data_IF_378396430945
#
_entry.id   IF_378396430945
#
_cell.length_a   1.000
_cell.length_b   1.000
_cell.length_c   1.000
_cell.angle_alpha   90.00
_cell.angle_beta   90.00
_cell.angle_gamma   90.00
#
_symmetry.space_group_name_H-M   'P 1'
#
loop_
_entity.id
_entity.type
_entity.pdbx_description
1 polymer ?
#
# COMPACT_ATOMS: atom_id res chain seq x y z
N UNK A 1 31.26 16.95 -31.06
CA UNK A 1 30.22 15.65 -30.51
C UNK A 1 29.88 16.00 -29.01
N UNK A 2 28.82 16.98 -29.04
CA UNK A 2 28.19 17.28 -27.56
C UNK A 2 27.50 16.25 -26.90
N UNK A 3 28.01 15.23 -25.60
CA UNK A 3 26.90 14.48 -25.22
C UNK A 3 25.69 15.26 -24.39
N UNK A 4 24.70 15.06 -24.91
CA UNK A 4 23.58 15.85 -24.30
C UNK A 4 23.12 14.93 -22.88
N UNK A 5 23.08 15.36 -21.97
CA UNK A 5 22.65 15.44 -20.61
C UNK A 5 21.39 14.68 -20.78
N UNK A 6 20.99 13.92 -20.45
CA UNK A 6 19.16 14.16 -20.25
C UNK A 6 19.12 14.43 -18.99
N UNK A 7 18.30 15.91 -19.12
CA UNK A 7 17.53 16.48 -18.30
C UNK A 7 16.41 15.72 -17.92
N UNK A 8 16.53 15.24 -16.66
CA UNK A 8 14.68 14.14 -16.46
C UNK A 8 14.30 15.83 -15.83
N UNK A 9 13.08 15.61 -16.14
CA UNK A 9 11.89 16.46 -16.40
C UNK A 9 11.09 16.49 -14.81
N UNK A 10 10.94 18.15 -14.61
CA UNK A 10 10.56 18.30 -13.45
C UNK A 10 9.55 18.01 -12.70
N UNK A 11 8.87 16.64 -13.40
CA UNK A 11 7.15 16.28 -13.14
C UNK A 11 7.77 14.65 -12.37
N UNK A 12 8.77 14.45 -12.80
CA UNK A 12 9.71 12.95 -12.38
C UNK A 12 10.29 13.52 -11.01
N UNK A 13 10.43 14.59 -10.67
CA UNK A 13 10.95 14.95 -9.16
C UNK A 13 9.92 15.62 -8.53
N UNK A 14 8.61 16.33 -8.93
CA UNK A 14 7.28 16.18 -8.30
C UNK A 14 6.63 14.92 -8.08
N UNK A 15 6.97 13.91 -9.00
CA UNK A 15 6.19 12.43 -8.55
C UNK A 15 7.24 11.92 -6.94
N UNK A 16 8.24 12.07 -7.63
CA UNK A 16 9.31 11.34 -6.25
C UNK A 16 9.14 12.08 -5.17
N UNK A 17 9.02 14.01 -4.88
CA UNK A 17 8.71 14.17 -3.44
C UNK A 17 7.50 13.98 -3.21
N UNK A 18 5.99 13.51 -4.02
CA UNK A 18 4.78 13.16 -3.17
C UNK A 18 5.23 11.33 -2.60
N UNK A 19 5.90 10.80 -3.04
CA UNK A 19 6.32 9.10 -2.41
C UNK A 19 6.87 9.26 -0.63
N UNK A 20 7.20 10.44 -0.46
CA UNK A 20 7.65 10.88 1.19
C UNK A 20 6.58 11.37 1.97
N UNK A 21 5.45 11.51 1.55
CA UNK A 21 4.48 12.19 2.44
C UNK A 21 4.23 11.20 3.76
N UNK A 22 4.54 11.52 4.75
CA UNK A 22 4.47 10.72 5.88
C UNK A 22 3.37 10.50 5.97
N UNK A 23 2.38 9.26 5.39
CA UNK A 23 1.25 8.58 5.76
C UNK A 23 0.93 9.33 7.42
N UNK A 24 -0.63 9.20 7.44
CA UNK A 24 -1.02 9.62 9.07
C UNK A 24 -1.66 8.32 9.87
N UNK A 25 -1.72 8.36 11.25
CA UNK A 25 -1.95 7.00 11.77
C UNK A 25 -3.33 6.97 11.30
N UNK A 26 -3.10 5.44 11.77
CA UNK A 26 -5.00 4.88 11.49
C UNK A 26 -5.79 5.60 12.11
N UNK A 27 -6.82 6.11 11.95
CA UNK A 27 -7.99 6.17 12.28
C UNK A 27 -9.06 4.87 12.36
N UNK A 28 -9.67 3.99 13.12
CA UNK A 28 -9.86 2.69 12.34
C UNK A 28 -11.37 2.75 12.07
N UNK A 29 -12.12 4.19 12.77
CA UNK A 29 -13.53 4.42 12.03
C UNK A 29 -13.46 5.60 10.76
N UNK A 30 -12.45 6.40 10.51
CA UNK A 30 -12.14 6.78 9.15
C UNK A 30 -12.02 5.62 7.85
N UNK A 31 -11.51 4.92 8.79
CA UNK A 31 -10.77 3.94 7.73
C UNK A 31 -11.98 3.07 7.00
N UNK A 32 -12.33 2.33 8.46
CA UNK A 32 -13.87 1.42 8.02
C UNK A 32 -14.80 2.06 7.23
N UNK A 33 -15.22 3.27 7.28
CA UNK A 33 -15.72 4.42 6.66
C UNK A 33 -15.71 4.29 4.84
N UNK A 34 -14.62 4.81 4.33
CA UNK A 34 -13.96 4.86 3.69
C UNK A 34 -14.06 3.20 2.49
N UNK A 35 -13.43 2.15 3.58
CA UNK A 35 -13.61 0.31 2.96
C UNK A 35 -15.44 0.41 2.60
N UNK A 36 -16.38 0.94 3.53
CA UNK A 36 -17.41 0.80 3.47
C UNK A 36 -18.02 1.49 2.05
N UNK A 37 -17.13 2.27 1.35
CA UNK A 37 -17.77 3.45 0.05
C UNK A 37 -17.16 2.60 -0.93
N UNK A 38 -16.18 1.77 -0.61
CA UNK A 38 -15.78 0.84 -2.37
C UNK A 38 -16.32 -0.48 -1.94
N UNK A 39 -17.20 -0.92 -1.39
CA UNK A 39 -17.99 -2.62 -1.20
C UNK A 39 -18.24 -2.53 -2.30
N UNK A 40 -18.69 -3.81 -2.96
CA UNK A 40 -19.20 -3.69 -4.28
C UNK A 40 -19.02 -3.21 -5.32
N UNK A 41 -18.23 -2.60 -5.61
CA UNK A 41 -17.54 -1.84 -6.38
C UNK A 41 -16.16 -2.61 -6.98
N UNK A 42 -16.07 -2.54 -8.20
CA UNK A 42 -14.86 -3.01 -9.12
C UNK A 42 -13.62 -2.28 -8.25
N UNK A 43 -12.40 -2.33 -7.63
CA UNK A 43 -11.12 -2.18 -7.27
C UNK A 43 -9.92 -2.75 -7.94
N UNK A 44 -9.38 -1.88 -8.25
CA UNK A 44 -7.59 -1.94 -8.19
C UNK A 44 -7.08 -1.82 -7.33
N UNK A 45 -6.08 -2.91 -6.62
CA UNK A 45 -5.70 -3.61 -5.53
C UNK A 45 -4.23 -3.32 -6.00
N UNK A 46 -3.35 -2.66 -5.19
CA UNK A 46 -1.49 -3.24 -4.90
C UNK A 46 -1.58 -3.29 -3.88
N UNK A 47 -1.04 -4.99 -3.39
CA UNK A 47 -0.19 -5.18 -2.36
C UNK A 47 1.37 -5.68 -2.09
N UNK A 48 1.69 -5.27 -1.58
CA UNK A 48 3.24 -5.60 -1.12
C UNK A 48 3.42 -5.89 0.16
N UNK A 49 4.18 -6.63 0.21
CA UNK A 49 4.45 -7.32 1.75
C UNK A 49 5.95 -7.46 1.87
N UNK A 50 6.89 -6.61 2.85
CA UNK A 50 8.43 -7.19 2.52
C UNK A 50 8.58 -7.55 3.77
N UNK A 51 9.93 -8.29 3.93
CA UNK A 51 10.60 -8.44 5.53
C UNK A 51 11.52 -7.08 6.30
N UNK A 52 10.70 -5.83 5.66
CA UNK A 52 11.24 -4.21 6.06
C UNK A 52 12.02 -4.19 4.56
N UNK A 53 12.11 -3.26 4.83
CA UNK A 53 12.87 -2.64 3.04
C UNK A 53 14.28 -3.02 3.09
N UNK A 54 14.51 -4.07 3.73
CA UNK A 54 15.67 -4.98 3.75
C UNK A 54 15.85 -6.08 4.69
N UNK A 55 15.72 -6.96 4.03
CA UNK A 55 16.96 -8.46 4.84
C UNK A 55 17.95 -7.66 5.25
N UNK A 56 18.67 -6.82 5.64
CA UNK A 56 19.78 -6.33 5.42
C UNK A 56 20.91 -7.08 6.18
N UNK A 57 21.87 -7.84 5.45
CA UNK A 57 22.84 -7.76 6.07
C UNK A 57 23.80 -8.34 6.80
N UNK A 58 22.86 -9.67 7.68
CA UNK A 58 23.25 -10.23 9.30
C UNK A 58 23.45 -11.49 8.80
N UNK A 59 22.41 -12.36 8.27
CA UNK A 59 22.60 -13.65 8.54
C UNK A 59 22.12 -14.39 6.96
N UNK A 60 23.19 -15.04 6.16
CA UNK A 60 23.26 -15.75 5.49
C UNK A 60 22.26 -17.16 5.36
N UNK A 61 21.13 -16.75 5.25
CA UNK A 61 20.07 -18.14 5.40
C UNK A 61 18.42 -17.11 5.50
N UNK A 62 18.16 -15.66 5.27
CA UNK A 62 17.31 -15.27 5.61
C UNK A 62 16.17 -15.57 4.39
N UNK A 63 15.05 -16.31 3.82
CA UNK A 63 14.83 -16.56 2.82
C UNK A 63 13.98 -14.81 2.43
N UNK A 64 13.94 -14.14 1.16
CA UNK A 64 12.97 -12.93 1.41
C UNK A 64 11.66 -13.55 0.84
N UNK A 65 10.86 -13.63 1.96
CA UNK A 65 9.42 -13.81 2.23
C UNK A 65 8.95 -12.23 1.65
N UNK A 66 8.20 -12.10 0.54
CA UNK A 66 7.10 -11.24 0.30
C UNK A 66 6.32 -11.63 -1.19
N UNK A 67 5.25 -10.83 -1.03
CA UNK A 67 4.59 -11.03 -1.88
C UNK A 67 4.02 -9.44 -2.40
N UNK A 68 4.51 -9.70 -4.11
CA UNK A 68 3.94 -8.28 -4.76
C UNK A 68 2.58 -8.29 -6.11
N UNK A 69 1.38 -7.47 -5.56
CA UNK A 69 0.63 -7.55 -6.97
C UNK A 69 0.01 -5.80 -6.86
N UNK A 70 0.11 -5.79 -8.26
CA UNK A 70 -0.19 -4.19 -9.08
C UNK A 70 -1.54 -4.17 -9.36
N UNK A 71 -2.22 -3.47 -9.63
CA UNK A 71 -3.20 -3.69 -10.51
C UNK A 71 -4.31 -5.37 -10.84
N UNK A 72 -4.04 -5.87 -9.56
CA UNK A 72 -5.18 -6.93 -9.47
C UNK A 72 -6.99 -6.06 -8.99
N UNK A 73 -7.33 -6.78 -9.72
CA UNK A 73 -8.60 -6.18 -10.35
C UNK A 73 -9.60 -7.04 -8.91
N UNK A 74 -10.43 -6.70 -8.16
CA UNK A 74 -11.22 -7.27 -7.66
C UNK A 74 -12.67 -6.70 -7.17
N UNK A 75 -13.62 -7.48 -6.47
CA UNK A 75 -14.94 -6.98 -6.04
C UNK A 75 -14.84 -7.97 -4.94
N UNK A 76 -14.75 -6.48 -3.89
CA UNK A 76 -15.50 -7.22 -2.07
C UNK A 76 -17.06 -7.38 -1.54
N UNK A 77 -16.96 -7.67 -1.05
CA UNK A 77 -18.49 -8.17 -0.62
C UNK A 77 -18.49 -6.99 0.97
N UNK A 78 -17.03 -7.48 1.92
CA UNK A 78 -17.00 -7.11 2.76
C UNK A 78 -15.28 -6.37 3.19
N UNK A 79 -15.54 -5.54 3.40
CA UNK A 79 -14.33 -4.63 4.18
C UNK A 79 -14.16 -4.37 4.94
N UNK A 80 -12.76 -5.00 6.01
CA UNK A 80 -13.19 -5.04 7.45
C UNK A 80 -11.41 -4.49 8.11
N UNK A 81 -11.46 -3.14 8.67
CA UNK A 81 -10.44 -3.46 9.66
C UNK A 81 -10.14 -3.40 11.33
N UNK A 82 -9.57 -4.13 11.74
CA UNK A 82 -9.53 -4.57 13.41
C UNK A 82 -8.32 -4.42 13.72
N UNK A 83 -7.84 -4.59 15.13
CA UNK A 83 -6.92 -4.09 15.98
C UNK A 83 -6.68 -3.36 16.69
N UNK A 84 -6.05 -2.95 17.55
CA UNK A 84 -5.41 -1.74 18.46
C UNK A 84 -4.14 -1.43 18.12
N UNK A 85 -3.86 -1.82 17.22
CA UNK A 85 -2.33 -0.82 16.42
C UNK A 85 -1.28 -2.05 16.61
N UNK A 86 -0.88 -2.11 15.75
CA UNK A 86 -0.64 -2.39 14.29
C UNK A 86 -2.44 -3.08 13.60
N UNK A 87 -3.20 -2.65 12.64
CA UNK A 87 -4.14 -2.77 12.41
C UNK A 87 -3.78 -4.08 11.45
N UNK A 88 -4.95 -4.38 11.07
CA UNK A 88 -5.13 -5.60 9.89
C UNK A 88 -6.80 -5.17 9.27
N UNK A 89 -6.35 -5.18 8.06
CA UNK A 89 -7.37 -4.98 6.96
C UNK A 89 -8.04 -6.27 6.12
N UNK A 90 -8.90 -6.79 6.41
CA UNK A 90 -9.32 -7.86 5.12
C UNK A 90 -10.40 -7.71 4.61
N UNK A 91 -10.54 -8.04 3.38
CA UNK A 91 -11.42 -7.87 1.76
C UNK A 91 -12.08 -9.02 1.71
N UNK A 92 -13.24 -9.32 1.86
CA UNK A 92 -14.10 -10.58 1.56
C UNK A 92 -14.34 -10.25 0.38
N UNK A 93 -14.34 -11.56 -0.50
CA UNK A 93 -14.91 -11.75 -1.98
C UNK A 93 -15.45 -13.23 -1.96
N UNK A 94 -16.46 -12.98 -3.34
CA UNK A 94 -16.97 -14.05 -3.39
C UNK A 94 -16.57 -15.03 -3.60
N UNK A 95 -15.46 -15.72 -3.97
CA UNK A 95 -14.18 -16.85 -4.08
C UNK A 95 -12.87 -16.85 -2.80
N UNK A 96 -13.07 -15.56 -1.92
CA UNK A 96 -12.08 -15.89 -1.19
C UNK A 96 -12.28 -14.41 0.00
N UNK A 97 -10.31 -13.87 -0.03
CA UNK A 97 -10.08 -13.41 0.97
C UNK A 97 -8.64 -12.50 0.47
N UNK A 98 -8.77 -11.31 0.83
CA UNK A 98 -7.63 -10.93 0.72
C UNK A 98 -7.03 -10.32 2.37
N UNK A 99 -5.89 -10.15 2.67
CA UNK A 99 -5.59 -9.67 3.98
C UNK A 99 -4.16 -9.23 4.23
N UNK A 100 -4.19 -7.96 5.14
CA UNK A 100 -2.85 -7.32 5.35
C UNK A 100 -3.32 -6.79 6.41
N UNK A 101 -1.91 -7.67 7.00
CA UNK A 101 -1.40 -7.52 8.55
C UNK A 101 -0.27 -6.19 8.88
N UNK A 102 -0.40 -5.88 10.23
CA UNK A 102 0.94 -4.76 10.45
C UNK A 102 0.77 -2.83 9.79
N UNK A 103 -0.49 -2.92 9.31
CA UNK A 103 -0.77 -1.77 8.95
C UNK A 103 -0.72 -0.51 9.48
N UNK A 104 -0.06 0.49 9.99
CA UNK A 104 0.40 1.32 11.03
C UNK A 104 -0.61 2.98 10.55
N UNK A 105 -0.56 3.59 9.36
CA UNK A 105 -0.50 4.44 8.40
C UNK A 105 -1.28 4.09 7.30
N UNK A 106 -2.06 5.80 6.85
CA UNK A 106 -2.86 5.67 5.81
C UNK A 106 -2.93 7.00 5.38
N UNK A 107 -3.32 7.08 4.57
CA UNK A 107 -3.69 8.27 3.57
C UNK A 107 -5.20 8.15 2.81
N UNK A 108 -6.01 9.12 2.35
CA UNK A 108 -6.88 9.17 1.19
C UNK A 108 -6.29 10.47 0.13
N UNK A 109 -5.74 9.78 -0.85
CA UNK A 109 -4.83 10.92 -1.75
C UNK A 109 -6.22 11.69 -2.31
N UNK A 110 -5.64 12.63 -3.24
CA UNK A 110 -6.22 13.71 -3.95
C UNK A 110 -6.88 12.41 -5.03
N UNK A 111 -6.36 11.54 -5.84
CA UNK A 111 -7.43 10.45 -6.39
C UNK A 111 -8.37 9.95 -6.01
N UNK A 112 -8.85 10.19 -4.59
CA UNK A 112 -9.54 9.28 -4.07
C UNK A 112 -8.84 8.04 -3.80
N UNK A 113 -7.63 7.54 -3.90
CA UNK A 113 -7.00 6.41 -3.28
C UNK A 113 -6.62 6.28 -2.20
N UNK A 114 -7.28 5.18 -1.06
CA UNK A 114 -6.73 4.41 0.00
C UNK A 114 -5.27 4.11 0.42
N UNK A 115 -4.30 4.49 0.80
CA UNK A 115 -3.08 4.06 0.44
C UNK A 115 -2.99 3.74 1.98
N UNK A 116 -2.37 2.51 2.44
CA UNK A 116 -1.91 1.98 3.85
C UNK A 116 -0.27 1.74 3.83
N UNK A 117 0.10 1.85 4.75
CA UNK A 117 1.16 1.46 4.94
C UNK A 117 1.73 0.77 6.49
N UNK A 118 2.19 0.00 6.43
CA UNK A 118 2.81 -0.67 7.70
C UNK A 118 4.43 -0.51 7.66
N UNK A 119 5.66 -0.27 8.81
CA UNK A 119 6.80 -0.25 8.91
C UNK A 119 7.31 -1.30 9.95
N UNK A 120 8.58 -1.52 9.68
CA UNK A 120 8.70 -2.36 10.78
C UNK A 120 9.58 -1.54 11.99
N UNK A 121 10.37 -2.21 13.07
CA UNK A 121 10.98 -1.91 14.24
C UNK A 121 12.09 -0.49 13.83
N UNK A 122 12.35 -0.66 12.39
CA UNK A 122 13.68 0.49 12.36
C UNK A 122 13.09 1.15 10.90
N UNK A 123 12.02 1.12 11.16
CA UNK A 123 10.61 2.49 10.18
C UNK A 123 10.74 2.12 8.49
N UNK A 124 11.44 0.77 8.23
CA UNK A 124 11.31 0.20 6.99
C UNK A 124 10.14 -0.57 6.60
N UNK A 125 9.46 0.02 5.13
CA UNK A 125 8.46 -0.49 4.66
C UNK A 125 8.11 -1.65 4.98
N UNK A 126 7.12 -2.54 5.62
CA UNK A 126 7.05 -4.11 5.67
C UNK A 126 5.40 -4.60 5.20
N UNK A 127 4.98 -3.37 5.11
CA UNK A 127 3.45 -3.76 4.32
C UNK A 127 2.96 -2.63 3.36
N UNK A 128 2.36 -2.81 2.48
CA UNK A 128 1.53 -2.03 1.84
C UNK A 128 0.35 -2.13 1.42
N UNK A 129 -0.79 -1.66 1.34
CA UNK A 129 -2.14 -1.88 1.20
C UNK A 129 -2.53 -0.87 0.20
N UNK A 130 -2.94 -0.95 -1.35
CA UNK A 130 -3.45 0.14 -1.90
C UNK A 130 -4.25 -0.10 -2.53
N UNK A 131 -5.73 0.72 -2.55
CA UNK A 131 -7.13 0.64 -3.17
C UNK A 131 -7.29 1.85 -4.40
N UNK A 132 -8.04 1.80 -5.27
CA UNK A 132 -8.39 2.58 -6.15
C UNK A 132 -9.37 2.15 -6.89
N UNK A 133 -10.32 3.14 -7.68
CA UNK A 133 -11.18 2.97 -8.34
C UNK A 133 -10.63 2.71 -9.88
N UNK A 134 -9.58 3.31 -10.61
CA UNK A 134 -8.47 3.18 -11.47
C UNK A 134 -7.46 2.52 -11.37
N UNK A 135 -6.31 2.02 -12.30
CA UNK A 135 -5.21 1.41 -12.34
C UNK A 135 -4.35 2.59 -11.72
N UNK A 136 -3.18 2.39 -10.87
CA UNK A 136 -2.14 2.60 -10.45
C UNK A 136 -1.48 2.73 -11.56
N UNK A 137 -0.29 4.11 -11.97
CA UNK A 137 0.60 4.30 -12.98
C UNK A 137 1.76 2.75 -12.71
N UNK A 138 2.00 2.66 -14.08
CA UNK A 138 3.43 1.37 -14.49
C UNK A 138 4.71 2.09 -14.26
#
# INVERSE_FOLDING_TARGET
MARQACRKSPERLSARRKEQQALKAINPAHVQAELDQLRGEPVYVHLETTNGAYASHREKGTLSAGAFIRNVQLTFEIGKIAGNGPYRIGLETDIGWLYAEGLTDWEKDEENRLLFAGHDHEGRLAAALELSRSPFPK
#
